data_IF_149340862274
#
_entry.id   IF_149340862274
#
_cell.length_a   1.000
_cell.length_b   1.000
_cell.length_c   1.000
_cell.angle_alpha   90.00
_cell.angle_beta   90.00
_cell.angle_gamma   90.00
#
_symmetry.space_group_name_H-M   'P 1'
#
loop_
_entity.id
_entity.type
_entity.pdbx_description
1 polymer ?
#
# COMPACT_ATOMS: atom_id res chain seq x y z
N UNK A 1 38.06 11.40 -8.10
CA UNK A 1 37.40 10.76 -8.87
C UNK A 1 37.60 9.55 -9.16
N UNK A 2 36.97 8.50 -9.51
CA UNK A 2 37.50 7.15 -9.08
C UNK A 2 38.13 6.79 -10.85
N UNK A 3 39.65 6.58 -10.69
CA UNK A 3 40.25 6.26 -12.77
C UNK A 3 39.11 5.12 -13.33
N UNK A 4 39.34 4.76 -14.29
CA UNK A 4 38.70 3.54 -15.21
C UNK A 4 38.81 2.40 -14.65
N UNK A 5 38.35 1.85 -15.13
CA UNK A 5 38.16 0.14 -14.38
C UNK A 5 39.87 -0.55 -14.56
N UNK A 6 39.66 -0.20 -15.63
CA UNK A 6 41.12 -1.00 -16.32
C UNK A 6 42.82 -0.31 -16.00
N UNK A 7 42.71 1.04 -15.55
CA UNK A 7 43.52 2.06 -15.36
C UNK A 7 43.63 1.37 -13.70
N UNK A 8 42.67 1.23 -12.57
CA UNK A 8 42.82 0.44 -11.33
C UNK A 8 42.96 -0.65 -11.07
N UNK A 9 43.33 -1.30 -12.39
CA UNK A 9 43.71 -3.05 -12.34
C UNK A 9 45.58 -2.83 -12.15
N UNK A 10 45.88 -1.85 -13.30
CA UNK A 10 47.11 -1.79 -13.65
C UNK A 10 48.13 -1.35 -12.38
N UNK A 11 47.47 -0.33 -11.70
CA UNK A 11 47.94 0.57 -10.17
C UNK A 11 47.94 -0.59 -9.13
N UNK A 12 46.45 -1.57 -9.07
CA UNK A 12 47.14 -2.68 -8.02
C UNK A 12 48.00 -3.55 -8.78
N UNK A 13 48.57 -3.73 -9.59
CA UNK A 13 49.30 -4.69 -9.87
C UNK A 13 51.05 -4.26 -9.98
N UNK A 14 50.53 -2.70 -10.25
CA UNK A 14 52.12 -2.03 -9.82
C UNK A 14 52.23 -2.61 -8.16
N UNK A 15 51.55 -1.92 -7.49
CA UNK A 15 51.85 -1.80 -6.43
C UNK A 15 52.04 -3.72 -5.48
N UNK A 16 51.90 -4.37 -6.06
CA UNK A 16 51.83 -5.69 -5.62
C UNK A 16 53.46 -6.40 -6.75
N UNK A 17 54.19 -5.17 -7.40
CA UNK A 17 54.99 -5.80 -7.80
C UNK A 17 55.27 -7.25 -9.16
N UNK A 18 53.65 -7.11 -9.42
CA UNK A 18 53.43 -7.67 -10.67
C UNK A 18 52.97 -7.72 -12.07
N UNK A 19 54.23 -6.39 -12.40
CA UNK A 19 53.87 -5.67 -13.68
C UNK A 19 54.64 -6.08 -14.72
N UNK A 20 54.59 -6.12 -16.18
CA UNK A 20 55.30 -6.70 -17.34
C UNK A 20 56.42 -5.24 -17.09
N UNK A 21 57.51 -5.46 -17.95
CA UNK A 21 58.57 -4.08 -18.61
C UNK A 21 57.84 -3.19 -19.22
N UNK A 22 56.64 -3.86 -20.05
CA UNK A 22 55.61 -2.96 -21.05
C UNK A 22 54.64 -2.21 -20.15
N UNK A 23 53.90 -2.68 -18.86
CA UNK A 23 53.17 -1.97 -18.64
C UNK A 23 53.68 -0.98 -17.48
N UNK A 24 54.68 -1.35 -16.86
CA UNK A 24 55.86 -0.36 -16.28
C UNK A 24 56.30 0.76 -17.16
N UNK A 25 56.37 0.99 -18.28
CA UNK A 25 56.73 2.03 -18.71
C UNK A 25 55.10 2.76 -19.48
N UNK A 26 54.11 2.11 -19.25
CA UNK A 26 52.48 2.40 -19.59
C UNK A 26 52.05 3.44 -18.55
N UNK A 27 52.86 2.80 -17.15
CA UNK A 27 52.13 3.10 -15.98
C UNK A 27 52.88 4.59 -15.38
N UNK A 28 54.50 4.64 -15.69
CA UNK A 28 54.82 5.78 -15.71
C UNK A 28 55.21 6.98 -16.84
N UNK A 29 54.42 6.77 -17.97
CA UNK A 29 53.30 8.02 -19.13
C UNK A 29 52.47 8.26 -18.16
N UNK A 30 51.68 7.21 -17.60
CA UNK A 30 50.07 7.92 -16.74
C UNK A 30 50.02 8.61 -16.04
N UNK A 31 50.97 8.02 -15.16
CA UNK A 31 51.70 9.19 -14.05
C UNK A 31 52.74 10.63 -14.04
N UNK A 32 52.97 10.61 -15.58
CA UNK A 32 53.63 11.80 -15.98
C UNK A 32 52.44 12.73 -16.36
N UNK A 33 51.35 12.35 -16.91
CA UNK A 33 50.47 13.07 -17.75
C UNK A 33 49.03 13.19 -17.25
N UNK A 34 48.56 12.68 -15.81
CA UNK A 34 47.30 12.46 -15.19
C UNK A 34 47.60 13.00 -13.29
N UNK A 35 47.06 14.38 -13.26
CA UNK A 35 47.22 14.75 -11.74
C UNK A 35 46.40 13.75 -10.74
N UNK A 36 45.65 13.47 -11.57
CA UNK A 36 44.51 12.61 -10.63
C UNK A 36 45.05 10.94 -9.91
N UNK A 37 46.21 10.68 -11.31
CA UNK A 37 46.82 9.03 -11.11
C UNK A 37 47.90 9.26 -9.84
N UNK A 38 48.31 10.44 -9.83
CA UNK A 38 49.84 11.16 -8.90
C UNK A 38 48.95 11.06 -7.55
N UNK A 39 47.65 12.08 -7.29
CA UNK A 39 47.30 12.43 -6.07
C UNK A 39 47.18 10.85 -5.13
N UNK A 40 46.07 9.89 -6.32
CA UNK A 40 45.41 8.81 -5.65
C UNK A 40 47.09 7.68 -4.89
N UNK A 41 47.51 7.85 -5.93
CA UNK A 41 49.39 7.07 -5.29
C UNK A 41 49.76 7.31 -3.84
N UNK A 42 49.91 8.90 -4.00
CA UNK A 42 50.33 9.07 -2.72
C UNK A 42 49.37 8.80 -1.90
N UNK A 43 48.20 9.20 -1.83
CA UNK A 43 47.44 8.40 -0.94
C UNK A 43 47.26 6.96 -0.45
N UNK A 44 47.38 6.07 -1.27
CA UNK A 44 47.84 4.80 -0.96
C UNK A 44 49.52 4.60 -0.30
N UNK A 45 50.04 5.24 -1.04
CA UNK A 45 51.82 5.19 -0.42
C UNK A 45 51.66 5.66 1.18
N UNK A 46 51.31 6.43 1.35
CA UNK A 46 51.19 7.07 2.95
C UNK A 46 50.23 6.31 3.59
N UNK A 47 48.96 5.77 3.39
CA UNK A 47 49.02 4.59 3.87
C UNK A 47 49.35 3.05 3.94
N UNK A 48 50.42 2.76 3.00
CA UNK A 48 51.29 1.42 2.99
C UNK A 48 52.73 2.02 3.95
N UNK A 49 53.10 3.32 4.05
CA UNK A 49 54.17 3.29 4.90
C UNK A 49 53.57 4.05 6.09
N UNK A 50 52.35 3.84 6.65
CA UNK A 50 51.86 3.83 8.09
C UNK A 50 51.77 2.34 8.99
N UNK A 51 51.52 1.25 7.73
CA UNK A 51 51.19 0.30 8.00
C UNK A 51 53.16 -0.35 8.12
N UNK A 52 53.32 -0.09 7.26
CA UNK A 52 54.83 -0.58 7.16
C UNK A 52 56.05 0.22 9.01
N UNK A 53 55.25 1.13 8.94
CA UNK A 53 56.52 1.60 10.42
C UNK A 53 55.27 0.91 11.76
N UNK A 54 54.36 0.73 11.24
CA UNK A 54 53.40 -0.88 12.78
C UNK A 54 54.45 -1.75 12.52
N UNK A 55 54.69 -2.63 11.06
CA UNK A 55 55.15 -3.78 11.35
C UNK A 55 56.95 -3.50 11.51
N UNK A 56 57.47 -2.52 11.21
CA UNK A 56 58.83 -2.46 11.63
C UNK A 56 59.50 -1.95 13.02
N UNK A 57 58.28 -1.31 13.79
CA UNK A 57 58.18 -1.15 15.34
C UNK A 57 57.78 -2.49 15.63
N UNK A 58 57.19 -3.60 15.31
CA UNK A 58 57.35 -5.00 15.45
C UNK A 58 58.53 -6.19 15.26
N UNK A 59 60.01 -5.29 14.50
CA UNK A 59 60.73 -5.89 14.18
C UNK A 59 62.01 -5.54 15.19
N UNK A 60 61.94 -4.28 15.84
CA UNK A 60 62.91 -3.71 16.98
C UNK A 60 62.97 -4.58 18.45
N UNK A 61 61.85 -5.24 18.38
CA UNK A 61 61.93 -5.78 19.84
C UNK A 61 62.13 -7.88 19.88
N UNK A 62 63.53 -7.74 19.03
CA UNK A 62 64.29 -9.04 18.73
C UNK A 62 66.00 -8.60 19.05
N UNK A 63 66.00 -8.45 20.04
CA UNK A 63 67.24 -8.81 20.78
C UNK A 63 66.87 -8.30 22.40
N UNK A 64 66.58 -9.32 23.07
CA UNK A 64 67.59 -9.31 24.37
C UNK A 64 66.26 -10.56 25.51
N UNK A 65 66.14 -11.24 24.97
CA UNK A 65 65.79 -12.32 26.07
C UNK A 65 66.93 -13.68 25.68
N UNK A 66 67.29 -13.63 26.93
CA UNK A 66 68.21 -15.07 27.50
C UNK A 66 66.49 -16.29 27.48
N UNK A 67 66.89 -17.47 27.19
CA UNK A 67 66.52 -19.01 27.05
C UNK A 67 65.47 -18.89 28.61
N UNK A 68 64.18 -18.44 28.58
CA UNK A 68 63.04 -18.48 29.79
C UNK A 68 62.65 -20.08 29.71
N UNK A 69 62.72 -21.05 30.13
CA UNK A 69 61.83 -22.30 30.61
C UNK A 69 60.92 -22.50 29.48
N UNK A 70 60.12 -23.15 29.32
CA UNK A 70 59.26 -23.43 28.43
C UNK A 70 57.91 -23.23 29.45
N UNK A 71 57.64 -22.10 29.64
CA UNK A 71 55.92 -21.14 30.22
C UNK A 71 54.85 -22.38 29.60
N UNK A 72 54.53 -23.11 30.36
CA UNK A 72 53.29 -24.46 30.55
C UNK A 72 52.39 -23.52 29.49
N UNK A 73 51.73 -24.11 28.15
CA UNK A 73 50.69 -23.29 27.03
C UNK A 73 49.84 -23.21 28.03
N UNK A 74 49.03 -22.57 28.89
CA UNK A 74 47.74 -22.61 29.28
C UNK A 74 47.70 -21.52 28.56
N UNK A 75 48.30 -20.78 28.11
CA UNK A 75 47.26 -19.69 27.43
C UNK A 75 46.53 -19.66 26.07
N UNK A 76 46.82 -20.93 25.41
CA UNK A 76 46.02 -21.22 24.40
C UNK A 76 44.47 -21.79 24.73
N UNK A 77 44.29 -22.31 25.98
CA UNK A 77 42.76 -22.30 25.88
C UNK A 77 42.10 -20.98 25.86
N UNK A 78 42.66 -20.12 26.16
CA UNK A 78 42.10 -18.66 26.78
C UNK A 78 42.03 -17.69 25.63
N UNK A 79 42.81 -18.44 24.85
CA UNK A 79 42.95 -17.47 23.72
C UNK A 79 41.82 -17.53 22.18
N UNK A 80 41.36 -19.68 22.66
CA UNK A 80 40.68 -19.98 21.92
C UNK A 80 39.65 -19.61 22.15
N UNK A 81 39.01 -19.20 23.43
CA UNK A 81 37.95 -18.84 24.34
C UNK A 81 37.60 -17.44 24.25
N UNK A 82 38.50 -16.75 23.68
CA UNK A 82 39.04 -14.89 23.47
C UNK A 82 37.85 -15.17 22.27
N UNK A 83 38.52 -15.82 20.97
CA UNK A 83 38.12 -16.07 20.08
C UNK A 83 36.77 -16.84 19.67
N UNK A 84 36.41 -17.75 20.54
CA UNK A 84 35.17 -18.08 20.49
C UNK A 84 34.06 -16.90 20.94
N UNK A 85 34.54 -16.33 22.33
CA UNK A 85 33.91 -15.33 22.34
C UNK A 85 33.96 -14.35 21.47
N UNK A 86 34.53 -13.63 20.92
CA UNK A 86 34.37 -12.81 20.03
C UNK A 86 33.45 -13.28 19.14
N UNK A 87 33.57 -14.15 18.30
CA UNK A 87 32.69 -14.85 16.76
C UNK A 87 31.19 -14.99 17.83
N UNK A 88 30.99 -15.45 18.87
CA UNK A 88 29.49 -15.31 19.45
C UNK A 88 29.30 -13.85 19.33
N UNK A 89 29.90 -12.91 19.79
CA UNK A 89 29.56 -11.62 19.84
C UNK A 89 29.34 -10.73 18.81
N UNK A 90 30.06 -11.54 17.68
CA UNK A 90 29.74 -10.56 16.07
C UNK A 90 29.05 -11.63 15.95
N UNK A 91 28.77 -12.70 15.88
CA UNK A 91 27.26 -13.65 15.42
C UNK A 91 25.91 -13.14 16.27
N UNK A 92 26.06 -12.10 17.57
CA UNK A 92 24.86 -12.21 18.34
C UNK A 92 24.81 -10.63 17.68
N UNK A 93 25.38 -10.06 17.86
CA UNK A 93 26.04 -8.40 17.09
C UNK A 93 25.28 -8.30 15.52
N UNK A 94 25.69 -9.47 14.48
CA UNK A 94 25.04 -9.74 13.69
C UNK A 94 23.61 -10.18 13.26
N UNK A 95 23.28 -11.03 13.97
CA UNK A 95 21.83 -11.27 14.62
C UNK A 95 20.85 -9.98 14.74
N UNK A 96 21.39 -9.24 15.96
CA UNK A 96 20.88 -8.16 16.52
C UNK A 96 20.57 -6.97 15.63
N UNK A 97 21.54 -6.60 14.22
CA UNK A 97 21.55 -5.86 13.05
C UNK A 97 20.68 -6.14 12.04
N UNK A 98 20.84 -7.77 12.29
CA UNK A 98 19.14 -8.20 11.03
C UNK A 98 17.94 -7.86 11.12
N UNK A 99 17.73 -6.47 10.77
CA UNK A 99 16.41 -5.53 10.18
C UNK A 99 15.61 -6.64 10.15
N UNK A 100 14.14 -5.99 10.39
CA UNK A 100 13.13 -7.40 10.19
C UNK A 100 12.64 -7.59 8.76
N UNK A 101 12.90 -8.72 8.75
CA UNK A 101 12.72 -9.18 7.19
C UNK A 101 11.05 -8.92 6.68
N UNK A 102 11.72 -8.46 5.24
CA UNK A 102 10.46 -7.91 4.67
C UNK A 102 9.21 -8.99 4.55
N UNK A 103 8.34 -8.58 4.57
CA UNK A 103 7.16 -9.77 4.52
C UNK A 103 6.36 -9.37 2.96
N UNK A 104 6.39 -8.56 3.17
CA UNK A 104 5.59 -8.32 1.34
C UNK A 104 6.12 -6.60 0.68
N UNK A 105 5.94 -6.86 -0.49
CA UNK A 105 6.06 -5.54 -1.38
C UNK A 105 5.15 -5.10 -1.84
N UNK A 106 5.46 -3.86 -1.87
CA UNK A 106 3.70 -2.47 -1.72
C UNK A 106 4.10 -2.52 -3.98
N UNK A 107 3.12 -3.11 -4.33
CA UNK A 107 3.73 -3.13 -5.85
C UNK A 107 2.53 -1.87 -6.70
N UNK A 108 1.54 -1.51 -6.02
CA UNK A 108 0.76 -0.26 -6.13
C UNK A 108 0.26 0.92 -5.39
N UNK A 109 0.44 1.82 -5.25
CA UNK A 109 -0.10 2.82 -4.96
C UNK A 109 -0.96 4.04 -5.25
N UNK A 110 -2.32 4.57 -4.89
CA UNK A 110 -2.57 5.43 -5.16
C UNK A 110 -3.06 6.22 -4.04
N UNK A 111 -3.16 7.36 -3.78
CA UNK A 111 -3.42 8.53 -2.54
C UNK A 111 -2.49 8.69 -1.65
N UNK A 112 -3.05 8.55 -0.18
CA UNK A 112 -1.62 8.18 0.75
C UNK A 112 -1.65 6.84 1.46
N UNK A 113 -0.47 6.31 1.82
CA UNK A 113 -0.72 4.85 2.29
C UNK A 113 0.54 5.02 2.96
N UNK A 114 0.13 4.35 4.93
CA UNK A 114 1.24 4.82 5.67
C UNK A 114 1.36 3.30 6.50
N UNK A 115 2.86 2.88 6.24
CA UNK A 115 2.98 1.67 6.68
C UNK A 115 3.22 2.09 8.43
N UNK A 116 2.75 1.29 9.08
CA UNK A 116 3.53 1.48 10.88
C UNK A 116 3.82 0.29 11.56
N UNK A 117 5.43 0.16 11.85
CA UNK A 117 6.11 -1.15 12.40
C UNK A 117 5.85 -1.69 13.48
N UNK A 118 6.35 -2.83 14.45
CA UNK A 118 6.96 -2.66 15.79
C UNK A 118 7.67 -1.44 16.18
N UNK A 119 8.04 -1.10 17.48
CA UNK A 119 8.64 -0.07 18.27
C UNK A 119 8.26 1.39 17.38
N UNK A 120 7.19 1.57 17.25
CA UNK A 120 7.03 2.99 16.79
C UNK A 120 7.61 3.15 15.29
N UNK A 121 8.30 2.72 14.67
CA UNK A 121 8.55 2.43 12.88
C UNK A 121 7.75 2.98 12.16
N UNK A 122 7.66 4.31 11.99
CA UNK A 122 6.59 4.38 10.64
C UNK A 122 6.96 5.05 9.55
N UNK A 123 6.59 4.76 8.12
CA UNK A 123 6.63 5.66 6.90
C UNK A 123 6.01 5.94 6.43
N UNK A 124 5.91 7.59 5.90
CA UNK A 124 4.57 8.23 4.98
C UNK A 124 5.07 8.18 3.76
N UNK A 125 5.95 8.17 3.20
CA UNK A 125 6.54 8.26 2.03
C UNK A 125 6.69 6.83 1.19
N UNK A 126 5.95 5.86 0.92
CA UNK A 126 5.87 5.28 0.26
C UNK A 126 6.13 5.22 -1.30
N UNK A 127 6.34 3.92 -1.73
CA UNK A 127 6.85 4.24 -3.09
C UNK A 127 6.62 2.61 -3.75
N UNK A 128 5.97 2.27 -4.97
CA UNK A 128 5.93 0.97 -5.23
C UNK A 128 7.37 0.69 -5.69
N UNK A 129 7.75 -0.47 -5.19
CA UNK A 129 8.59 -1.61 -4.89
C UNK A 129 9.01 -1.36 -3.80
N UNK A 130 8.29 -0.60 -2.62
CA UNK A 130 8.76 -0.29 -1.27
C UNK A 130 8.84 -2.12 -0.45
N UNK A 131 9.81 -2.81 0.38
CA UNK A 131 9.29 -3.82 1.01
C UNK A 131 9.32 -3.25 2.35
N UNK A 132 8.43 -4.10 2.78
CA UNK A 132 7.59 -3.88 3.93
C UNK A 132 7.94 -5.38 5.06
N UNK A 133 8.62 -4.91 5.92
CA UNK A 133 8.35 -5.84 6.98
C UNK A 133 7.06 -6.28 7.76
N UNK A 134 6.72 -7.21 8.59
CA UNK A 134 5.24 -7.44 9.76
C UNK A 134 5.06 -5.89 10.30
N UNK A 135 3.53 -5.73 9.77
CA UNK A 135 3.43 -4.13 10.37
C UNK A 135 1.79 -3.93 9.78
N UNK A 136 1.90 -2.83 9.92
CA UNK A 136 0.04 -2.09 9.88
C UNK A 136 0.22 -1.89 8.40
N UNK A 137 -0.39 -1.59 7.30
CA UNK A 137 -0.83 -0.77 6.46
C UNK A 137 -2.12 0.06 6.37
N UNK A 138 -2.01 1.38 6.73
CA UNK A 138 -3.22 2.24 6.45
C UNK A 138 -3.49 3.17 5.30
N UNK A 139 -4.42 2.90 4.41
CA UNK A 139 -4.66 3.39 3.39
C UNK A 139 -5.88 5.00 3.92
N UNK A 140 -5.46 6.43 3.57
CA UNK A 140 -6.14 6.98 4.28
C UNK A 140 -6.60 8.03 2.53
N UNK A 141 -7.71 8.10 3.14
CA UNK A 141 -8.83 8.69 2.03
C UNK A 141 -9.47 7.67 0.84
N UNK A 142 -10.89 8.23 0.81
CA UNK A 142 -11.64 6.81 0.20
C UNK A 142 -11.69 6.58 -1.05
N UNK A 143 -10.57 7.79 -1.92
CA UNK A 143 -10.08 6.69 -3.22
C UNK A 143 -8.35 6.27 -2.96
N UNK A 144 -7.66 6.34 -1.76
CA UNK A 144 -6.72 5.94 -1.56
C UNK A 144 -6.11 4.04 -2.15
N UNK A 145 -5.40 3.59 -2.50
CA UNK A 145 -5.67 2.24 -2.25
C UNK A 145 -4.05 1.55 -2.70
N UNK A 146 -4.09 0.38 -2.01
CA UNK A 146 -2.58 -0.39 -2.33
C UNK A 146 -2.25 -1.55 -2.17
N UNK A 147 -1.29 -1.89 -2.87
CA UNK A 147 -1.34 -3.35 -3.59
C UNK A 147 -0.12 -4.25 -2.95
N UNK A 148 -0.29 -5.15 -2.12
CA UNK A 148 0.77 -5.81 -1.36
C UNK A 148 0.82 -7.40 -2.24
N UNK A 149 1.71 -7.63 -2.08
CA UNK A 149 2.12 -8.78 -2.60
C UNK A 149 3.35 -9.55 -1.72
N UNK A 150 2.97 -11.29 -1.44
CA UNK A 150 3.96 -11.96 -0.84
C UNK A 150 4.18 -12.35 -2.16
N UNK A 151 6.08 -13.45 -0.90
CA UNK A 151 6.31 -13.53 -1.92
C UNK A 151 6.31 -14.99 -2.79
N UNK A 152 5.16 -15.76 -2.42
CA UNK A 152 4.48 -16.74 -3.05
C UNK A 152 3.29 -16.36 -4.11
N UNK A 153 4.01 -15.29 -4.22
CA UNK A 153 2.57 -14.32 -5.36
C UNK A 153 1.11 -13.80 -4.73
N UNK A 154 0.86 -14.13 -3.63
CA UNK A 154 -0.59 -13.60 -3.03
C UNK A 154 -0.64 -12.64 -3.30
N UNK A 155 -1.62 -11.23 -3.77
CA UNK A 155 -1.82 -10.78 -3.49
C UNK A 155 -3.13 -9.67 -3.23
N UNK A 156 -2.99 -9.17 -1.81
CA UNK A 156 -3.36 -8.15 -1.25
C UNK A 156 -3.78 -7.01 -1.75
N UNK A 157 -4.84 -6.24 -2.02
CA UNK A 157 -5.20 -5.00 -2.23
C UNK A 157 -6.51 -4.46 -1.47
N UNK A 158 -5.58 -3.19 -0.88
CA UNK A 158 -6.94 -2.57 -0.15
C UNK A 158 -6.88 -1.42 -0.72
N UNK A 159 -8.58 -1.13 -0.25
CA UNK A 159 -9.60 0.07 -1.05
C UNK A 159 -9.21 1.16 0.16
N UNK A 160 -9.97 1.82 0.01
CA UNK A 160 -9.99 3.50 0.74
C UNK A 160 -10.41 3.26 2.49
N UNK A 161 -9.57 4.45 2.95
CA UNK A 161 -9.78 4.32 4.81
C UNK A 161 -9.86 3.13 5.26
N UNK A 162 -8.85 1.74 4.74
CA UNK A 162 -9.07 0.96 4.94
C UNK A 162 -7.46 0.56 6.07
N UNK A 163 -7.58 -0.24 6.95
CA UNK A 163 -6.40 -0.25 8.02
C UNK A 163 -6.74 -1.78 8.55
N UNK A 164 -5.07 -2.14 7.73
CA UNK A 164 -4.79 -3.60 7.29
C UNK A 164 -3.44 -4.45 8.11
N UNK A 165 -3.39 -4.82 8.97
CA UNK A 165 -2.64 -5.33 10.05
C UNK A 165 -1.89 -7.12 9.51
N UNK A 166 -0.41 -6.98 8.80
CA UNK A 166 -0.42 -8.68 8.37
C UNK A 166 1.23 -8.88 8.84
N UNK A 167 1.37 -10.25 9.53
CA UNK A 167 2.51 -11.24 9.81
C UNK A 167 2.68 -12.45 8.74
N UNK A 168 3.94 -12.97 9.08
CA UNK A 168 4.57 -14.13 8.37
C UNK A 168 5.18 -15.20 9.52
N UNK A 169 4.46 -15.79 10.26
CA UNK A 169 5.73 -16.55 10.82
C UNK A 169 4.92 -18.36 10.58
N UNK A 170 5.46 -18.44 9.29
CA UNK A 170 4.98 -19.78 9.02
C UNK A 170 3.75 -19.78 7.95
N UNK A 171 2.60 -18.98 8.84
CA UNK A 171 1.12 -19.08 8.30
C UNK A 171 1.34 -17.61 8.18
N UNK A 172 0.62 -17.00 7.01
CA UNK A 172 0.25 -15.76 6.77
C UNK A 172 -1.13 -15.31 7.67
N UNK A 173 -1.30 -14.17 8.67
CA UNK A 173 -1.85 -13.97 9.08
C UNK A 173 -2.26 -12.38 8.89
N UNK A 174 -3.25 -12.00 8.77
CA UNK A 174 -3.92 -10.81 8.25
C UNK A 174 -5.08 -9.95 9.22
N UNK A 175 -5.06 -9.14 9.75
CA UNK A 175 -5.87 -8.40 10.53
C UNK A 175 -6.82 -7.21 9.94
N UNK A 176 -8.12 -7.34 9.19
CA UNK A 176 -8.07 -6.13 8.69
C UNK A 176 -9.01 -5.54 9.66
N UNK A 177 -8.17 -4.21 10.12
CA UNK A 177 -9.58 -3.74 11.58
C UNK A 177 -10.60 -3.17 10.78
N UNK A 178 -10.28 -2.00 9.48
CA UNK A 178 -11.30 -1.44 8.95
C UNK A 178 -10.96 -1.18 7.27
N UNK A 179 -12.37 -1.12 6.77
CA UNK A 179 -12.34 -0.70 5.25
C UNK A 179 -12.49 -2.72 4.64
N UNK A 180 -12.21 -2.11 3.61
CA UNK A 180 -11.70 -3.04 2.27
C UNK A 180 -10.77 -3.84 1.73
N UNK A 181 -10.44 -5.50 1.73
CA UNK A 181 -9.43 -6.33 1.24
C UNK A 181 -10.40 -7.11 0.41
N UNK A 182 -9.27 -6.79 -1.13
CA UNK A 182 -9.38 -7.86 -1.84
C UNK A 182 -7.97 -8.68 -2.10
N UNK A 183 -8.10 -10.01 -2.26
CA UNK A 183 -6.66 -11.21 -1.75
C UNK A 183 -7.02 -12.10 -3.29
N UNK A 184 -6.12 -12.22 -3.62
CA UNK A 184 -5.75 -13.09 -4.85
C UNK A 184 -4.81 -14.11 -4.57
N UNK A 185 -5.12 -15.36 -3.62
CA UNK A 185 -4.45 -15.86 -2.39
C UNK A 185 -3.74 -17.44 -3.27
N UNK A 186 -2.84 -17.52 -3.70
CA UNK A 186 -1.98 -18.47 -3.95
C UNK A 186 -2.52 -19.95 -3.43
N UNK A 187 -2.20 -21.23 -4.07
CA UNK A 187 -2.23 -22.04 -3.15
C UNK A 187 -1.85 -22.44 -1.89
N UNK A 188 -2.40 -22.32 -0.72
CA UNK A 188 -1.86 -22.45 0.66
C UNK A 188 -1.41 -23.77 0.76
N UNK A 189 0.02 -24.29 1.39
CA UNK A 189 0.14 -25.59 2.20
C UNK A 189 -0.85 -26.36 2.66
N UNK A 190 -0.86 -27.73 2.99
CA UNK A 190 -2.10 -28.12 3.61
C UNK A 190 -1.54 -27.98 5.15
N UNK A 191 -2.93 -27.62 5.83
CA UNK A 191 -2.20 -27.30 7.61
C UNK A 191 -2.45 -26.05 7.61
N UNK A 192 -1.66 -24.90 6.64
CA UNK A 192 -1.33 -23.98 7.12
C UNK A 192 -2.00 -23.00 6.15
N UNK A 193 -3.83 -22.58 6.28
CA UNK A 193 -4.32 -21.49 5.23
C UNK A 193 -3.95 -20.36 6.02
N UNK A 194 -4.16 -19.05 4.73
CA UNK A 194 -3.72 -17.87 5.20
C UNK A 194 -5.06 -17.24 6.04
N UNK A 195 -5.10 -16.80 7.26
CA UNK A 195 -5.90 -16.13 7.76
C UNK A 195 -6.25 -14.72 7.96
N UNK A 196 -7.17 -14.28 7.86
CA UNK A 196 -7.94 -13.34 7.55
C UNK A 196 -9.02 -13.02 8.90
N UNK A 197 -8.56 -11.91 9.84
CA UNK A 197 -9.44 -11.97 10.62
C UNK A 197 -9.73 -10.46 10.51
N UNK A 198 -11.32 -9.88 11.13
CA UNK A 198 -11.67 -8.35 11.19
C UNK A 198 -12.76 -8.66 12.65
N UNK A 199 -13.49 -7.60 13.15
CA UNK A 199 -13.99 -7.44 14.04
C UNK A 199 -14.85 -8.21 14.63
N UNK A 200 -15.82 -9.14 13.44
CA UNK A 200 -16.78 -9.97 13.70
C UNK A 200 -16.41 -11.30 13.35
N UNK A 201 -15.29 -11.63 12.63
CA UNK A 201 -15.07 -12.62 11.67
C UNK A 201 -13.50 -13.20 11.79
N UNK A 202 -13.14 -14.57 11.49
CA UNK A 202 -12.28 -15.13 11.09
C UNK A 202 -12.70 -16.00 9.68
N UNK A 203 -11.35 -15.67 8.74
CA UNK A 203 -11.69 -16.37 7.43
C UNK A 203 -10.61 -17.27 7.05
N UNK A 204 -10.70 -18.51 6.78
CA UNK A 204 -9.62 -19.35 6.24
C UNK A 204 -9.50 -19.67 4.72
N UNK A 205 -8.49 -19.56 4.41
CA UNK A 205 -8.06 -19.30 3.14
C UNK A 205 -6.93 -20.45 2.43
N UNK A 206 -7.44 -21.22 1.68
CA UNK A 206 -6.28 -21.94 0.54
C UNK A 206 -5.86 -21.82 -0.41
N UNK A 207 -6.82 -20.82 -1.41
CA UNK A 207 -6.24 -20.66 -2.46
C UNK A 207 -7.43 -19.90 -3.33
N UNK A 208 -7.80 -18.97 -3.28
CA UNK A 208 -9.40 -18.02 -3.81
C UNK A 208 -9.15 -16.83 -3.95
N UNK A 209 -9.99 -16.39 -4.93
CA UNK A 209 -9.68 -15.03 -5.09
C UNK A 209 -11.38 -14.81 -4.34
N UNK A 210 -11.05 -13.30 -3.49
CA UNK A 210 -12.32 -13.45 -2.77
C UNK A 210 -11.94 -11.65 -1.93
N UNK A 211 -13.44 -10.96 -1.80
CA UNK A 211 -13.14 -9.55 -0.89
C UNK A 211 -13.65 -9.74 0.67
N UNK A 212 -13.28 -8.95 1.30
CA UNK A 212 -13.61 -8.76 2.69
C UNK A 212 -13.90 -7.45 2.99
N UNK A 213 -15.29 -6.66 2.90
CA UNK A 213 -14.90 -5.44 3.73
C UNK A 213 -15.64 -5.77 5.18
N UNK A 214 -15.02 -4.87 6.08
CA UNK A 214 -15.65 -4.69 7.59
C UNK A 214 -16.06 -3.15 8.03
N UNK A 215 -17.27 -3.52 8.87
CA UNK A 215 -17.81 -2.62 9.30
C UNK A 215 -17.87 -2.47 10.66
N UNK A 216 -18.00 -1.72 11.65
CA UNK A 216 -17.79 -2.09 13.09
C UNK A 216 -18.36 -3.04 13.50
N UNK A 217 -19.38 -3.78 13.44
CA UNK A 217 -20.87 -4.80 13.34
C UNK A 217 -20.80 -5.92 12.43
N UNK A 218 -20.41 -5.96 11.59
CA UNK A 218 -20.48 -6.62 10.49
C UNK A 218 -19.37 -6.95 9.71
N UNK A 219 -19.29 -8.09 9.16
CA UNK A 219 -18.17 -8.57 8.15
C UNK A 219 -18.68 -8.78 6.61
N UNK A 220 -18.57 -8.42 5.76
CA UNK A 220 -18.85 -9.18 4.25
C UNK A 220 -17.78 -9.65 3.63
N UNK A 221 -18.21 -11.21 3.10
CA UNK A 221 -17.58 -12.15 2.69
C UNK A 221 -18.25 -12.41 1.06
N UNK A 222 -17.05 -12.25 0.00
CA UNK A 222 -17.58 -12.19 -1.51
C UNK A 222 -16.91 -13.26 -1.97
N UNK A 223 -17.01 -14.22 -2.43
CA UNK A 223 -15.87 -15.46 -3.32
C UNK A 223 -16.11 -15.15 -4.97
N UNK A 224 -15.14 -14.99 -5.06
CA UNK A 224 -15.38 -14.93 -6.69
C UNK A 224 -15.17 -16.42 -7.45
N UNK A 225 -13.88 -17.10 -6.93
CA UNK A 225 -13.43 -18.24 -7.10
C UNK A 225 -12.69 -19.26 -6.28
N UNK A 226 -12.70 -20.27 -6.18
CA UNK A 226 -12.66 -20.95 -5.16
C UNK A 226 -13.23 -21.24 -4.26
N UNK A 227 -13.21 -21.51 -2.32
CA UNK A 227 -14.15 -21.81 -1.41
C UNK A 227 -13.41 -21.33 -0.29
N UNK A 228 -13.67 -20.50 0.62
CA UNK A 228 -13.54 -19.77 2.08
C UNK A 228 -14.22 -20.68 2.73
N UNK A 229 -13.37 -20.39 4.27
CA UNK A 229 -14.56 -20.86 5.66
C UNK A 229 -14.35 -19.56 5.96
N UNK A 230 -15.67 -19.06 6.53
CA UNK A 230 -16.09 -17.79 7.36
C UNK A 230 -16.27 -18.34 8.74
N UNK A 231 -16.07 -18.06 9.47
CA UNK A 231 -15.97 -18.67 10.99
C UNK A 231 -16.69 -17.08 11.96
N UNK A 232 -17.90 -16.45 12.40
CA UNK A 232 -18.50 -15.57 13.11
C UNK A 232 -18.02 -15.54 14.50
N UNK A 233 -17.37 -14.51 14.99
CA UNK A 233 -15.98 -14.99 15.63
C UNK A 233 -17.51 -14.94 17.62
N UNK A 234 -18.71 -14.47 17.39
CA UNK A 234 -19.52 -13.87 18.50
C UNK A 234 -20.02 -15.52 19.00
N UNK A 235 -20.82 -16.37 18.28
CA UNK A 235 -20.45 -17.79 18.49
C UNK A 235 -20.19 -18.52 18.69
N UNK A 236 -19.01 -18.45 17.15
CA UNK A 236 -17.87 -19.74 16.84
C UNK A 236 -19.07 -20.49 15.35
N UNK A 237 -19.74 -20.01 14.66
CA UNK A 237 -20.48 -20.37 13.87
C UNK A 237 -19.85 -20.43 12.31
N UNK A 238 -19.89 -21.85 11.64
CA UNK A 238 -19.17 -21.45 10.37
C UNK A 238 -19.52 -21.80 9.27
N UNK A 239 -19.30 -21.35 7.53
CA UNK A 239 -20.41 -21.44 7.14
C UNK A 239 -18.86 -21.47 5.76
N UNK A 240 -19.14 -22.50 4.89
CA UNK A 240 -18.14 -22.90 3.90
C UNK A 240 -19.02 -22.10 2.74
N UNK A 241 -18.31 -20.62 2.04
CA UNK A 241 -18.64 -20.02 0.99
C UNK A 241 -17.62 -20.49 -0.17
N UNK A 242 -18.61 -20.96 -1.01
CA UNK A 242 -18.22 -21.21 -2.44
C UNK A 242 -17.89 -20.22 -3.73
N UNK A 243 -17.58 -20.26 -4.75
CA UNK A 243 -17.54 -19.09 -5.54
C UNK A 243 -18.84 -18.89 -5.93
N UNK A 244 -18.95 -17.63 -6.33
CA UNK A 244 -20.05 -16.94 -6.81
C UNK A 244 -21.23 -17.02 -5.57
N UNK A 245 -20.62 -16.95 -4.23
CA UNK A 245 -21.41 -16.80 -3.10
C UNK A 245 -21.18 -15.86 -2.22
N UNK A 246 -21.78 -15.34 -1.35
CA UNK A 246 -21.19 -14.24 0.00
C UNK A 246 -22.27 -14.69 1.20
N UNK A 247 -21.56 -14.49 2.11
CA UNK A 247 -21.55 -14.32 3.83
C UNK A 247 -21.61 -13.06 4.27
N UNK A 248 -22.27 -12.73 5.01
CA UNK A 248 -22.71 -11.69 6.17
C UNK A 248 -22.35 -12.28 7.97
N UNK A 249 -20.63 -12.10 8.22
CA UNK A 249 -20.89 -12.67 9.75
C UNK A 249 -21.15 -10.98 10.83
N UNK A 250 -22.25 -11.30 11.05
CA UNK A 250 -22.87 -9.86 12.34
C UNK A 250 -22.15 -10.40 13.34
N UNK A 251 -21.96 -9.05 14.46
CA UNK A 251 -22.50 -9.51 16.07
C UNK A 251 -23.56 -9.99 16.67
N UNK A 252 -24.42 -9.97 15.49
CA UNK A 252 -25.60 -10.02 16.36
C UNK A 252 -25.77 -11.89 16.08
N UNK A 253 -25.66 -12.24 17.01
CA UNK A 253 -25.93 -14.28 17.09
C UNK A 253 -27.07 -14.59 16.26
N UNK A 254 -28.09 -13.96 16.41
CA UNK A 254 -29.27 -14.50 16.06
C UNK A 254 -29.24 -14.23 14.33
N UNK A 255 -28.92 -13.47 13.80
CA UNK A 255 -28.70 -13.11 12.22
C UNK A 255 -28.21 -14.35 11.72
N UNK A 256 -28.84 -15.01 10.66
CA UNK A 256 -28.47 -16.11 10.21
C UNK A 256 -26.96 -15.86 9.47
N UNK A 257 -25.98 -16.99 9.06
CA UNK A 257 -24.75 -17.16 9.00
C UNK A 257 -24.99 -17.83 8.51
N UNK A 258 -25.52 -17.80 6.73
CA UNK A 258 -25.52 -18.57 5.28
C UNK A 258 -24.49 -18.33 4.25
N UNK A 259 -24.41 -19.29 3.44
CA UNK A 259 -23.90 -18.32 2.20
C UNK A 259 -24.82 -18.70 1.35
N UNK A 260 -25.11 -17.43 0.22
CA UNK A 260 -26.48 -16.65 -0.07
C UNK A 260 -25.35 -16.93 -1.99
N UNK A 261 -26.46 -17.22 -3.13
CA UNK A 261 -26.12 -15.98 -4.24
C UNK A 261 -26.07 -14.44 -4.18
N UNK A 262 -25.05 -13.89 -5.14
CA UNK A 262 -25.04 -12.91 -5.60
C UNK A 262 -26.07 -12.19 -5.57
N UNK A 263 -26.45 -10.94 -5.36
CA UNK A 263 -28.06 -10.40 -5.57
C UNK A 263 -27.53 -9.68 -7.26
N UNK A 264 -28.13 -9.74 -8.04
CA UNK A 264 -28.30 -9.48 -9.44
C UNK A 264 -27.54 -7.59 -9.58
N UNK A 265 -27.39 -7.47 -10.41
CA UNK A 265 -26.60 -5.91 -10.37
C UNK A 265 -27.65 -5.02 -11.45
N UNK A 266 -28.19 -3.96 -10.19
CA UNK A 266 -28.71 -2.86 -11.13
C UNK A 266 -28.63 -2.55 -11.96
N UNK A 267 -29.50 -1.75 -12.67
CA UNK A 267 -29.23 -1.33 -14.59
C UNK A 267 -29.35 0.13 -14.46
N UNK A 268 -29.63 0.99 -12.90
CA UNK A 268 -29.74 1.80 -12.56
C UNK A 268 -29.45 2.14 -11.07
N UNK A 269 -28.52 2.98 -10.49
CA UNK A 269 -28.37 3.57 -9.36
C UNK A 269 -28.54 5.13 -8.78
N UNK A 270 -29.06 5.34 -7.95
CA UNK A 270 -29.46 6.77 -7.21
C UNK A 270 -29.40 6.94 -6.47
N UNK A 271 -28.56 7.95 -5.21
CA UNK A 271 -28.58 8.28 -4.00
C UNK A 271 -30.23 8.75 -3.90
N UNK A 272 -30.54 8.18 -2.73
CA UNK A 272 -31.76 8.33 -1.80
C UNK A 272 -31.53 9.73 -1.28
N UNK A 273 -32.02 10.81 -1.33
CA UNK A 273 -31.55 12.38 -1.00
C UNK A 273 -33.10 12.63 0.05
N UNK A 274 -33.62 12.22 -0.39
CA UNK A 274 -35.42 12.24 0.13
C UNK A 274 -35.51 12.59 1.49
N UNK A 275 -34.75 11.39 1.77
CA UNK A 275 -34.32 10.92 3.29
C UNK A 275 -33.22 11.50 4.02
N UNK A 276 -33.07 11.29 5.29
CA UNK A 276 -31.81 10.79 6.20
C UNK A 276 -31.17 9.79 5.72
N UNK A 277 -29.48 10.03 5.32
CA UNK A 277 -28.83 8.81 5.08
C UNK A 277 -28.66 8.09 6.67
N UNK A 278 -29.44 6.99 6.72
CA UNK A 278 -29.03 5.98 7.30
C UNK A 278 -27.41 5.52 7.81
N UNK A 279 -27.05 5.33 6.83
CA UNK A 279 -25.15 4.55 6.65
C UNK A 279 -24.48 4.97 5.77
N UNK A 280 -23.53 5.38 5.66
CA UNK A 280 -22.37 5.58 4.68
C UNK A 280 -22.41 6.83 3.84
N UNK A 281 -23.68 7.67 3.77
CA UNK A 281 -22.91 8.74 3.45
C UNK A 281 -21.81 10.01 4.39
N UNK A 282 -20.73 10.35 3.90
CA UNK A 282 -20.91 11.77 4.65
C UNK A 282 -21.20 13.37 3.64
N UNK A 283 -21.48 13.98 4.27
CA UNK A 283 -22.25 15.29 4.46
C UNK A 283 -23.06 15.56 4.91
N UNK A 284 -23.71 16.99 5.43
CA UNK A 284 -24.52 17.71 6.61
C UNK A 284 -26.13 17.32 5.78
N UNK A 285 -26.93 16.27 5.87
CA UNK A 285 -27.89 16.54 5.15
C UNK A 285 -29.33 17.34 5.85
N UNK A 286 -29.72 18.41 4.81
CA UNK A 286 -30.80 19.22 5.28
C UNK A 286 -32.45 18.93 4.73
N UNK A 287 -33.28 18.58 5.22
CA UNK A 287 -34.64 18.50 4.63
C UNK A 287 -35.28 19.48 3.37
N UNK A 288 -36.15 19.90 2.76
CA UNK A 288 -36.37 20.54 1.99
C UNK A 288 -37.14 21.69 2.35
N UNK A 289 -36.93 22.87 2.54
CA UNK A 289 -36.77 23.82 3.30
C UNK A 289 -37.13 25.33 1.98
N UNK A 290 -37.88 25.75 2.44
CA UNK A 290 -38.11 27.18 1.39
C UNK A 290 -38.07 27.24 -0.21
N UNK A 291 -38.65 26.34 -0.52
CA UNK A 291 -38.18 26.01 -2.14
C UNK A 291 -37.25 25.05 -2.51
N UNK A 292 -36.55 24.95 -1.45
CA UNK A 292 -35.06 24.45 -1.88
C UNK A 292 -35.57 22.78 -1.51
N UNK A 293 -34.82 22.36 -2.54
CA UNK A 293 -35.29 20.21 -2.10
C UNK A 293 -34.10 19.96 -1.07
N UNK A 294 -34.83 18.33 -0.42
CA UNK A 294 -33.59 17.87 0.20
C UNK A 294 -32.35 17.82 -0.12
N UNK A 295 -31.19 17.86 0.37
CA UNK A 295 -30.37 18.47 0.08
C UNK A 295 -28.98 18.00 0.86
N UNK A 296 -27.55 17.31 0.57
CA UNK A 296 -26.65 17.13 1.22
C UNK A 296 -25.58 18.05 0.85
N UNK A 297 -25.21 18.48 1.88
CA UNK A 297 -24.44 20.04 2.27
C UNK A 297 -22.98 19.64 2.33
N UNK A 298 -21.98 19.44 1.86
CA UNK A 298 -20.42 19.48 1.49
C UNK A 298 -20.27 19.83 3.27
N UNK A 299 -19.48 18.81 3.58
CA UNK A 299 -18.38 18.62 4.70
C UNK A 299 -16.73 18.44 4.35
N UNK A 300 -15.79 18.28 5.48
CA UNK A 300 -14.18 18.26 5.10
C UNK A 300 -14.24 16.92 4.73
N UNK A 301 -13.50 16.26 3.77
CA UNK A 301 -13.18 15.29 3.36
C UNK A 301 -11.92 15.09 3.02
N UNK A 302 -11.06 14.23 4.00
CA UNK A 302 -9.53 13.80 3.74
C UNK A 302 -9.45 12.79 2.55
N UNK A 303 -8.65 13.36 1.28
CA UNK A 303 -8.81 12.86 0.29
C UNK A 303 -7.29 12.19 0.55
N UNK A 304 -6.60 12.52 1.36
CA UNK A 304 -5.18 11.91 1.00
C UNK A 304 -4.25 12.95 2.12
N UNK A 305 -2.54 12.64 1.99
CA UNK A 305 -1.90 13.35 3.07
C UNK A 305 -0.75 13.74 1.69
N UNK A 306 -0.53 15.06 1.38
CA UNK A 306 0.84 15.35 0.96
C UNK A 306 2.12 16.26 2.17
N UNK A 307 3.31 15.12 2.23
CA UNK A 307 4.74 15.57 2.88
C UNK A 307 3.85 16.12 4.50
N UNK A 308 2.85 14.70 4.81
CA UNK A 308 2.22 14.53 5.53
C UNK A 308 0.64 15.54 6.28
N UNK A 309 0.92 16.19 5.54
CA UNK A 309 -0.13 17.39 5.60
C UNK A 309 -1.53 16.67 5.08
N UNK A 310 -2.75 16.99 5.61
CA UNK A 310 -4.05 16.23 5.25
C UNK A 310 -4.12 17.02 4.02
N UNK A 311 -5.13 16.35 2.81
CA UNK A 311 -5.68 17.55 1.33
C UNK A 311 -6.96 16.96 2.04
N UNK A 312 -7.33 17.95 2.09
CA UNK A 312 -8.88 18.17 2.62
C UNK A 312 -9.73 18.80 1.47
N UNK A 313 -10.57 18.14 0.77
CA UNK A 313 -11.81 18.73 0.26
C UNK A 313 -12.98 18.64 0.86
N UNK A 314 -14.24 19.73 0.42
CA UNK A 314 -15.31 19.83 1.15
C UNK A 314 -15.93 19.37 -0.07
N UNK A 315 -17.11 18.69 0.89
CA UNK A 315 -18.07 17.34 -0.62
C UNK A 315 -18.75 16.66 0.04
N UNK A 316 -19.06 15.72 -0.55
CA UNK A 316 -20.41 14.73 -0.64
C UNK A 316 -19.63 13.45 -0.61
N UNK A 317 -19.71 12.62 -0.33
CA UNK A 317 -19.17 10.64 -0.21
C UNK A 317 -20.64 10.07 0.37
N UNK A 318 -21.06 9.24 -1.16
CA UNK A 318 -22.25 8.46 -1.19
C UNK A 318 -21.27 7.13 -1.09
N UNK A 319 -21.33 5.97 0.07
CA UNK A 319 -20.86 4.93 -0.02
C UNK A 319 -22.46 4.29 -0.04
N UNK A 320 -22.40 3.13 -0.77
CA UNK A 320 -23.21 2.09 -0.96
C UNK A 320 -22.59 1.31 -0.27
N UNK A 321 -23.29 1.31 0.82
CA UNK A 321 -23.14 0.17 2.22
C UNK A 321 -24.40 -0.82 2.42
N UNK A 322 -25.39 -0.79 1.59
CA UNK A 322 -26.71 -1.90 1.75
C UNK A 322 -26.54 -2.95 1.47
N UNK A 323 -25.38 -3.04 0.91
CA UNK A 323 -24.55 -4.59 0.77
C UNK A 323 -23.05 -4.14 -0.16
N UNK A 324 -21.95 -4.53 0.32
CA UNK A 324 -20.70 -4.89 -0.25
C UNK A 324 -20.66 -5.95 -1.56
N UNK A 325 -21.75 -6.81 -0.92
CA UNK A 325 -21.76 -7.38 -1.59
C UNK A 325 -22.95 -7.48 -3.17
N UNK A 326 -22.02 -7.72 -3.97
CA UNK A 326 -22.69 -7.81 -5.57
C UNK A 326 -24.15 -7.92 -5.87
N UNK A 327 -25.25 -7.09 -5.15
CA UNK A 327 -26.90 -6.88 -5.48
C UNK A 327 -27.58 -5.61 -5.41
N UNK A 328 -26.56 -4.12 -4.91
CA UNK A 328 -27.38 -3.11 -4.70
C UNK A 328 -26.60 -2.08 -5.97
N UNK A 329 -25.15 -3.29 -6.51
CA UNK A 329 -24.69 -1.88 -6.92
C UNK A 329 -25.07 -1.98 -8.40
N UNK A 330 -24.92 -0.65 -9.18
CA UNK A 330 -25.57 -0.57 -11.17
C UNK A 330 -23.97 -1.23 -11.35
N UNK A 331 -24.40 -2.25 -12.75
CA UNK A 331 -23.34 -2.61 -13.46
C UNK A 331 -23.13 -1.43 -14.60
N UNK A 332 -21.98 -1.01 -14.21
CA UNK A 332 -21.24 0.04 -15.78
C UNK A 332 -21.36 -0.57 -17.06
N UNK A 333 -21.83 -0.03 -17.77
CA UNK A 333 -22.19 -0.25 -19.10
C UNK A 333 -21.01 0.78 -20.13
N UNK A 334 -20.16 0.01 -20.88
CA UNK A 334 -19.29 1.33 -21.82
C UNK A 334 -20.12 2.67 -22.06
N UNK A 335 -21.54 2.82 -22.04
CA UNK A 335 -22.22 4.15 -22.39
C UNK A 335 -23.24 4.38 -20.81
N UNK A 336 -22.66 4.35 -20.06
CA UNK A 336 -22.94 4.45 -18.88
C UNK A 336 -22.61 5.94 -18.39
N UNK A 337 -23.61 7.01 -17.80
CA UNK A 337 -23.19 8.45 -17.17
C UNK A 337 -23.55 8.21 -15.60
N UNK A 338 -22.95 9.49 -14.98
CA UNK A 338 -23.64 10.27 -13.64
C UNK A 338 -24.02 10.96 -14.04
N UNK A 339 -25.56 11.50 -13.70
CA UNK A 339 -26.36 12.63 -13.66
C UNK A 339 -25.71 13.15 -12.57
N UNK A 340 -25.77 14.29 -12.20
CA UNK A 340 -25.57 15.75 -11.07
C UNK A 340 -26.23 16.84 -10.56
N UNK A 341 -26.72 16.98 -9.79
CA UNK A 341 -27.58 17.98 -9.50
C UNK A 341 -27.25 18.95 -8.38
N UNK A 342 -26.50 19.48 -8.68
CA UNK A 342 -25.82 20.37 -7.50
C UNK A 342 -25.88 21.87 -7.89
N UNK A 343 -25.35 22.36 -6.40
CA UNK A 343 -24.89 24.34 -6.93
C UNK A 343 -23.67 24.07 -5.90
N UNK A 344 -23.35 25.79 -6.11
CA UNK A 344 -22.58 26.00 -5.41
C UNK A 344 -22.45 27.67 -5.28
N UNK A 345 -21.90 28.44 -4.09
CA UNK A 345 -22.57 29.91 -3.51
C UNK A 345 -21.25 30.53 -4.35
N UNK A 346 -20.45 30.00 -4.54
CA UNK A 346 -18.96 30.58 -5.29
C UNK A 346 -18.55 29.60 -6.49
N UNK A 347 -17.94 30.09 -7.50
CA UNK A 347 -17.83 29.64 -8.61
C UNK A 347 -16.09 28.63 -7.72
N UNK A 348 -16.95 27.59 -8.47
CA UNK A 348 -15.04 26.52 -7.42
C UNK A 348 -14.98 25.56 -9.06
N UNK A 349 -14.35 24.66 -8.66
CA UNK A 349 -13.90 23.26 -9.90
C UNK A 349 -14.78 22.50 -8.84
N UNK A 350 -15.24 21.44 -9.68
CA UNK A 350 -15.89 20.39 -8.84
C UNK A 350 -15.19 19.34 -9.62
N UNK A 351 -15.28 18.20 -8.80
CA UNK A 351 -14.19 16.95 -8.64
C UNK A 351 -15.07 15.65 -8.18
N UNK A 352 -15.06 14.89 -9.27
CA UNK A 352 -15.83 13.90 -9.13
C UNK A 352 -15.44 12.38 -9.06
N UNK A 353 -15.20 11.37 -8.03
CA UNK A 353 -14.60 10.40 -7.94
C UNK A 353 -15.41 8.72 -8.14
N UNK A 354 -15.14 8.15 -8.49
CA UNK A 354 -16.22 7.16 -8.19
C UNK A 354 -14.95 5.64 -8.18
N UNK A 355 -15.46 5.06 -7.16
CA UNK A 355 -14.59 3.98 -6.84
C UNK A 355 -15.75 2.42 -6.97
N UNK A 356 -15.10 1.68 -7.64
CA UNK A 356 -15.83 0.52 -8.39
C UNK A 356 -15.23 -0.71 -8.13
N UNK A 357 -16.19 -2.50 -8.09
CA UNK A 357 -15.53 -3.27 -7.59
C UNK A 357 -16.26 -4.21 -9.32
N UNK A 358 -15.10 -5.21 -9.06
CA UNK A 358 -15.11 -6.33 -10.03
C UNK A 358 -16.62 -7.04 -9.94
N UNK A 359 -17.07 -7.88 -10.36
CA UNK A 359 -18.09 -9.39 -10.24
C UNK A 359 -17.29 -9.88 -9.21
N UNK A 360 -17.78 -10.07 -7.80
CA UNK A 360 -17.52 -10.94 -7.24
C UNK A 360 -16.48 -10.07 -5.81
N UNK A 361 -16.73 -8.44 -5.61
CA UNK A 361 -16.77 -7.74 -4.66
C UNK A 361 -15.46 -7.05 -4.70
N UNK A 362 -14.29 -7.63 -5.78
CA UNK A 362 -12.79 -7.36 -5.86
C UNK A 362 -12.95 -5.51 -6.34
N UNK A 363 -11.68 -5.31 -5.55
CA UNK A 363 -11.74 -3.65 -6.23
C UNK A 363 -11.38 -3.63 -7.46
N UNK A 364 -11.90 -2.59 -8.19
CA UNK A 364 -12.10 -2.66 -9.96
C UNK A 364 -11.36 -1.42 -10.34
N UNK A 365 -10.89 -0.54 -9.31
CA UNK A 365 -10.49 0.89 -9.40
C UNK A 365 -11.13 2.04 -9.10
N UNK A 366 -9.95 3.14 -9.08
CA UNK A 366 -11.11 4.36 -9.01
C UNK A 366 -10.90 5.48 -10.47
N UNK A 367 -11.72 6.12 -10.26
CA UNK A 367 -11.62 7.00 -11.76
C UNK A 367 -12.10 8.46 -11.07
N UNK A 368 -11.43 9.60 -11.88
CA UNK A 368 -11.62 10.48 -11.49
C UNK A 368 -11.63 11.43 -12.62
N UNK A 369 -13.22 12.34 -12.64
CA UNK A 369 -13.77 13.20 -13.68
C UNK A 369 -13.27 14.78 -12.78
N UNK A 370 -11.54 15.31 -13.25
CA UNK A 370 -11.60 16.65 -13.44
C UNK A 370 -12.24 17.83 -13.98
N UNK A 371 -12.77 18.72 -13.82
CA UNK A 371 -13.58 19.66 -14.36
C UNK A 371 -12.27 20.53 -14.79
N UNK A 372 -12.30 19.71 -16.36
CA UNK A 372 -11.79 21.45 -17.15
C UNK A 372 -12.59 22.51 -16.98
N UNK A 373 -11.90 23.42 -16.95
CA UNK A 373 -12.80 24.50 -16.66
C UNK A 373 -13.75 24.86 -18.03
N UNK A 374 -14.46 23.97 -18.22
CA UNK A 374 -15.45 24.31 -18.86
C UNK A 374 -16.55 25.31 -18.96
N UNK A 375 -16.23 26.73 -19.67
CA UNK A 375 -16.73 27.21 -19.40
C UNK A 375 -18.70 27.61 -19.73
N UNK A 376 -19.19 27.15 -18.56
CA UNK A 376 -20.40 26.93 -17.87
C UNK A 376 -20.55 26.39 -16.83
N UNK A 377 -19.31 25.90 -15.87
CA UNK A 377 -20.05 25.81 -14.41
C UNK A 377 -19.82 27.49 -13.68
N UNK A 378 -20.81 28.36 -14.01
CA UNK A 378 -20.40 29.64 -13.63
C UNK A 378 -21.54 29.59 -12.20
N UNK A 379 -20.64 30.05 -11.21
CA UNK A 379 -21.18 30.53 -10.28
C UNK A 379 -22.87 30.89 -10.18
N UNK A 380 -23.71 29.94 -9.42
CA UNK A 380 -25.20 29.87 -9.94
C UNK A 380 -25.57 29.64 -8.17
N UNK A 381 -26.17 30.74 -7.27
CA UNK A 381 -27.04 30.51 -6.21
C UNK A 381 -28.04 29.30 -6.64
N UNK A 382 -28.26 28.86 -7.70
CA UNK A 382 -28.95 28.36 -8.43
C UNK A 382 -28.62 26.55 -9.10
N UNK A 383 -29.63 25.76 -8.97
CA UNK A 383 -29.22 24.68 -9.01
C UNK A 383 -29.37 24.21 -10.39
N UNK A 384 -27.70 23.54 -10.62
CA UNK A 384 -27.48 22.78 -11.55
C UNK A 384 -27.77 21.35 -12.00
N UNK A 385 -27.74 20.77 -13.35
CA UNK A 385 -27.73 19.54 -13.61
C UNK A 385 -26.86 19.55 -15.21
N UNK A 386 -25.88 18.54 -15.01
CA UNK A 386 -25.48 17.68 -15.63
C UNK A 386 -25.22 16.80 -16.03
N UNK A 387 -24.56 16.04 -16.70
CA UNK A 387 -25.05 14.57 -17.35
C UNK A 387 -23.27 14.41 -17.98
N UNK A 388 -22.24 13.54 -16.89
CA UNK A 388 -20.94 12.88 -17.03
C UNK A 388 -21.04 11.87 -17.43
N UNK A 389 -20.40 11.63 -19.38
CA UNK A 389 -20.59 10.29 -19.43
C UNK A 389 -19.16 9.86 -19.32
N UNK A 390 -19.39 8.16 -18.13
CA UNK A 390 -18.18 7.45 -17.67
C UNK A 390 -17.09 7.63 -18.78
N UNK A 391 -16.98 7.36 -19.86
CA UNK A 391 -16.12 6.81 -20.48
C UNK A 391 -15.05 8.61 -20.71
N UNK A 392 -15.85 9.88 -19.86
CA UNK A 392 -14.55 10.86 -19.59
C UNK A 392 -13.82 10.71 -18.53
N UNK A 393 -14.36 9.93 -17.41
CA UNK A 393 -13.65 9.74 -16.43
C UNK A 393 -12.27 8.87 -16.54
N UNK A 394 -11.16 9.19 -15.38
CA UNK A 394 -9.58 9.00 -15.85
C UNK A 394 -9.53 7.92 -14.69
N UNK A 395 -9.00 6.87 -15.19
CA UNK A 395 -8.46 5.80 -14.12
C UNK A 395 -7.04 6.40 -13.47
N UNK A 396 -7.43 6.20 -12.03
CA UNK A 396 -6.60 6.41 -11.19
C UNK A 396 -4.72 5.54 -11.15
N UNK A 397 -5.53 4.26 -11.33
CA UNK A 397 -4.53 3.54 -11.07
C UNK A 397 -3.93 2.77 -12.55
N UNK A 398 -3.09 2.39 -13.25
CA UNK A 398 -2.97 2.17 -14.33
C UNK A 398 -3.62 0.84 -15.05
N UNK A 399 -2.86 0.04 -13.82
CA UNK A 399 -3.76 -1.63 -14.19
C UNK A 399 -5.85 -1.95 -14.39
N UNK A 400 -6.08 -0.43 -14.33
CA UNK A 400 -7.78 -0.73 -13.93
C UNK A 400 -8.11 0.66 -14.77
N UNK A 401 -7.44 0.39 -16.06
CA UNK A 401 -8.15 1.53 -17.16
C UNK A 401 -9.92 1.18 -17.63
N UNK A 402 -10.29 0.30 -17.09
CA UNK A 402 -11.56 0.09 -17.80
C UNK A 402 -12.69 -0.14 -16.47
N UNK A 403 -13.62 0.33 -16.45
CA UNK A 403 -14.94 0.29 -15.96
C UNK A 403 -15.97 -0.22 -15.92
N UNK A 404 -16.22 -1.19 -17.24
CA UNK A 404 -17.33 -1.77 -18.09
C UNK A 404 -17.41 -3.34 -17.33
N UNK A 405 -18.44 -3.30 -17.00
CA UNK A 405 -19.13 -4.37 -15.95
C UNK A 405 -18.73 -4.97 -14.61
N UNK A 406 -18.09 -3.16 -13.83
CA UNK A 406 -17.81 -2.87 -12.50
C UNK A 406 -19.16 -2.65 -12.05
N UNK A 407 -19.22 -3.10 -10.84
CA UNK A 407 -20.30 -2.44 -9.95
C UNK A 407 -19.47 -1.01 -9.24
N UNK A 408 -20.49 -0.26 -9.11
CA UNK A 408 -20.17 1.53 -7.83
C UNK A 408 -20.03 1.25 -6.54
N UNK A 409 -19.01 0.83 -6.15
CA UNK A 409 -19.33 1.01 -4.27
C UNK A 409 -18.83 2.33 -4.20
N UNK A 410 -18.52 3.68 -4.14
CA UNK A 410 -18.66 4.98 -3.95
C UNK A 410 -18.40 5.33 -4.59
N UNK A 411 -19.49 7.09 -4.56
CA UNK A 411 -19.43 8.31 -5.13
C UNK A 411 -18.93 9.41 -4.30
N UNK A 412 -18.00 10.63 -5.05
CA UNK A 412 -17.53 11.26 -4.20
C UNK A 412 -17.74 12.42 -4.75
N UNK A 413 -18.37 13.40 -4.98
CA UNK A 413 -18.77 14.93 -5.44
C UNK A 413 -17.78 16.27 -4.49
N UNK A 414 -17.38 16.67 -4.70
CA UNK A 414 -15.97 17.42 -3.89
C UNK A 414 -15.48 19.18 -4.78
N UNK A 415 -15.02 19.94 -3.73
CA UNK A 415 -14.50 21.25 -4.50
C UNK A 415 -13.40 21.27 -3.72
N UNK A 416 -11.92 21.84 -3.92
CA UNK A 416 -11.22 22.82 -2.61
C UNK A 416 -11.75 23.50 -2.40
N UNK A 417 -12.58 24.31 -2.33
CA UNK A 417 -12.79 25.35 -2.04
C UNK A 417 -13.81 25.52 -0.92
N UNK A 418 -13.54 25.46 0.36
CA UNK A 418 -14.35 25.49 1.50
C UNK A 418 -15.60 26.50 1.47
N UNK A 419 -15.06 27.68 0.97
CA UNK A 419 -16.79 28.69 1.07
C UNK A 419 -17.37 28.81 -0.32
N UNK A 420 -17.08 27.74 -1.18
CA UNK A 420 -17.71 27.07 -2.17
C UNK A 420 -19.08 26.70 -1.43
N UNK A 421 -19.52 26.18 -0.52
CA UNK A 421 -20.59 25.83 0.20
C UNK A 421 -21.58 24.80 -0.92
N UNK A 422 -20.78 23.80 -1.33
CA UNK A 422 -21.39 22.58 -2.54
C UNK A 422 -22.23 21.95 -1.76
N UNK A 423 -23.65 21.95 -2.40
CA UNK A 423 -24.95 21.44 -2.09
C UNK A 423 -25.16 20.43 -3.23
N UNK A 424 -25.65 19.18 -2.95
CA UNK A 424 -26.19 18.29 -3.88
C UNK A 424 -27.50 17.52 -3.57
N UNK A 425 -28.01 17.84 -4.40
CA UNK A 425 -29.85 17.26 -3.98
C UNK A 425 -30.21 16.52 -5.87
N UNK A 426 -29.39 15.76 -6.30
CA UNK A 426 -29.55 14.49 -7.10
C UNK A 426 -28.60 14.05 -7.27
N UNK A 427 -27.86 12.45 -7.54
CA UNK A 427 -27.24 11.82 -7.75
C UNK A 427 -27.38 10.33 -8.51
N UNK A 428 -27.23 10.05 -9.49
CA UNK A 428 -27.61 8.62 -9.99
C UNK A 428 -26.56 8.16 -11.43
N UNK A 429 -26.14 6.93 -11.18
CA UNK A 429 -25.48 6.33 -12.20
C UNK A 429 -26.49 5.23 -13.11
N UNK A 430 -26.42 5.48 -14.34
CA UNK A 430 -26.96 4.46 -16.04
C UNK A 430 -26.82 4.97 -16.75
N UNK A 431 -27.16 3.49 -17.64
CA UNK A 431 -27.19 3.43 -19.28
C UNK A 431 -27.72 5.27 -19.61
N UNK A 432 -27.55 5.91 -20.61
CA UNK A 432 -28.06 7.12 -20.94
C UNK A 432 -28.79 6.40 -21.66
N UNK A 433 -30.29 6.93 -21.54
CA UNK A 433 -31.47 6.51 -22.28
C UNK A 433 -31.09 7.88 -23.50
N UNK A 434 -31.45 7.39 -24.77
CA UNK A 434 -31.54 8.41 -25.63
C UNK A 434 -32.44 9.41 -25.90
#
# INVERSE_FOLDING_TARGET
MKPGAGRFDLLMRYLDGNVSPTESREFNELLRTDDGARQWLRGISEQAVALGDIARSRSMIKEVVAPLAPLRNWWRPLAWAAAALALVSMGLLWWTQAGPRPVVTLTEISGSVIWSGDKGASRTELAAGARLPAGTVETVGAVASAQLRFADGTLLTLGGNSELAFALNGQKRINLKSGSLTAAVTKQPAGLPMLVRTPTAEVEVLGTLFAVSTQPEETWLDVASGSVRLRRLVDGRAVDVTAQHSAVASLDAQSPLVAGAPTMPLAHWSADIATPPTDGAKGEWRAAEGGAPARWHGVPLVMGRRNGVPVIHHGVSVRDHSRPSAGSFVTLAPDSAMALRWRTQKPAGLFIFISTQLPGGAFGGNFELKPTRTAGLVDTSDWQTATFPLRSFRPMQSNHAEFAGHGVSVVIVTTYEQDAQLEVSGMSIGVLTP
#
